data_IF_933177933140
#
_entry.id   IF_933177933140
#
_cell.length_a   1.000
_cell.length_b   1.000
_cell.length_c   1.000
_cell.angle_alpha   90.00
_cell.angle_beta   90.00
_cell.angle_gamma   90.00
#
_symmetry.space_group_name_H-M   'P 1'
#
loop_
_entity.id
_entity.type
_entity.pdbx_description
1 polymer ?
#
# COMPACT_ATOMS: atom_id res chain seq x y z
N UNK A 1 23.09 23.54 -10.50
CA UNK A 1 21.53 23.44 -10.30
C UNK A 1 21.29 22.04 -10.76
N UNK A 2 21.70 21.17 -9.53
CA UNK A 2 21.45 19.48 -10.03
C UNK A 2 19.79 19.25 -10.84
N UNK A 3 19.60 19.43 -12.16
CA UNK A 3 18.21 19.32 -12.04
C UNK A 3 17.75 17.79 -12.10
N UNK A 4 16.75 17.78 -11.28
CA UNK A 4 16.04 17.00 -10.97
C UNK A 4 14.84 16.34 -12.24
N UNK A 5 15.65 15.85 -13.29
CA UNK A 5 14.47 15.28 -14.47
C UNK A 5 13.28 17.02 -14.63
N UNK A 6 13.75 17.74 -14.47
CA UNK A 6 12.64 19.12 -14.71
C UNK A 6 12.27 19.51 -13.55
N UNK A 7 12.37 19.00 -12.21
CA UNK A 7 12.18 19.80 -10.72
C UNK A 7 13.27 21.00 -10.18
N UNK A 8 12.73 22.09 -9.82
CA UNK A 8 13.97 23.12 -9.50
C UNK A 8 13.54 22.52 -7.61
N UNK A 9 14.76 21.93 -7.95
CA UNK A 9 15.50 21.32 -6.62
C UNK A 9 17.03 20.96 -5.93
N UNK A 10 17.23 21.36 -4.98
CA UNK A 10 18.40 20.70 -4.59
C UNK A 10 18.49 19.85 -3.69
N UNK A 11 19.68 19.19 -3.25
CA UNK A 11 19.63 17.95 -2.54
C UNK A 11 19.51 18.34 -0.85
N UNK A 12 19.97 19.51 -0.45
CA UNK A 12 19.79 20.21 0.46
C UNK A 12 18.28 20.73 1.04
N UNK A 13 17.80 21.32 -0.03
CA UNK A 13 16.41 21.92 0.23
C UNK A 13 15.83 20.21 -0.10
N UNK A 14 15.94 19.39 -0.51
CA UNK A 14 15.56 18.06 -0.80
C UNK A 14 15.20 17.70 1.15
N UNK A 15 16.25 17.94 1.84
CA UNK A 15 17.02 17.05 2.90
C UNK A 15 15.98 18.33 3.92
N UNK A 16 16.06 19.25 3.59
CA UNK A 16 15.35 20.57 4.51
C UNK A 16 14.04 20.30 4.88
N UNK A 17 13.29 20.40 2.98
CA UNK A 17 11.89 20.27 3.16
C UNK A 17 11.48 18.61 3.99
N UNK A 18 12.50 17.20 4.11
CA UNK A 18 12.23 15.67 4.83
C UNK A 18 12.28 16.49 6.32
N UNK A 19 13.24 17.00 6.78
CA UNK A 19 13.53 17.50 8.68
C UNK A 19 12.41 19.04 9.19
N UNK A 20 11.67 19.15 8.14
CA UNK A 20 9.93 20.06 8.15
C UNK A 20 10.51 21.46 8.07
N UNK A 21 11.77 21.82 7.40
CA UNK A 21 11.76 23.41 7.17
C UNK A 21 10.77 23.64 6.38
N UNK A 22 10.05 25.37 6.67
CA UNK A 22 8.85 25.45 6.29
C UNK A 22 8.85 26.27 5.07
N UNK A 23 10.44 27.14 5.26
CA UNK A 23 10.37 28.20 4.04
C UNK A 23 11.17 27.33 2.89
N UNK A 24 12.50 26.13 3.27
CA UNK A 24 12.39 25.32 1.98
C UNK A 24 11.19 24.72 1.34
N UNK A 25 10.21 24.58 1.69
CA UNK A 25 8.70 23.99 1.07
C UNK A 25 8.27 25.29 0.67
N UNK A 26 7.96 25.91 1.02
CA UNK A 26 7.54 27.44 0.45
C UNK A 26 8.21 27.83 -1.00
N UNK A 27 9.54 27.91 -1.00
CA UNK A 27 10.08 28.11 -2.09
C UNK A 27 10.14 26.98 -2.98
N UNK A 28 10.45 25.62 -2.63
CA UNK A 28 10.20 24.51 -3.76
C UNK A 28 8.77 24.69 -4.10
N UNK A 29 7.35 25.00 -3.16
CA UNK A 29 6.51 24.73 -4.13
C UNK A 29 6.18 25.80 -5.26
N UNK A 30 6.56 27.17 -4.90
CA UNK A 30 6.25 28.15 -5.56
C UNK A 30 7.69 28.38 -6.97
N UNK A 31 8.51 27.52 -6.79
CA UNK A 31 9.72 27.13 -7.98
C UNK A 31 8.98 26.66 -8.65
N UNK A 32 8.10 25.85 -8.15
CA UNK A 32 7.64 24.29 -9.00
C UNK A 32 6.12 24.26 -9.60
N UNK A 33 5.28 25.44 -8.87
CA UNK A 33 3.70 26.15 -8.92
C UNK A 33 3.21 25.57 -11.02
N UNK A 34 3.95 26.17 -11.53
CA UNK A 34 3.55 25.96 -12.53
C UNK A 34 3.60 24.49 -13.28
N UNK A 35 4.92 23.81 -12.89
CA UNK A 35 4.74 22.35 -13.09
C UNK A 35 3.95 21.88 -12.58
N UNK A 36 3.79 22.18 -11.35
CA UNK A 36 2.24 21.15 -10.51
C UNK A 36 1.07 21.46 -11.16
N UNK A 37 0.72 22.34 -11.36
CA UNK A 37 -0.12 23.23 -12.44
C UNK A 37 -0.63 22.13 -13.48
N UNK A 38 0.52 22.06 -14.18
CA UNK A 38 0.68 21.26 -15.45
C UNK A 38 -0.12 19.54 -15.06
N UNK A 39 0.82 19.21 -14.00
CA UNK A 39 0.37 17.84 -13.67
C UNK A 39 -0.96 17.61 -13.49
N UNK A 40 -1.19 18.50 -12.20
CA UNK A 40 -2.74 18.43 -11.68
C UNK A 40 -3.52 18.63 -12.77
N UNK A 41 -3.71 19.05 -13.65
CA UNK A 41 -5.01 19.02 -14.92
C UNK A 41 -4.55 18.26 -16.03
N UNK A 42 -3.74 17.47 -16.31
CA UNK A 42 -3.39 16.50 -16.53
C UNK A 42 -3.85 15.42 -16.37
N UNK A 43 -3.54 14.85 -14.89
CA UNK A 43 -3.97 13.85 -14.16
C UNK A 43 -5.66 13.65 -13.74
N UNK A 44 -6.13 14.82 -13.47
CA UNK A 44 -8.08 15.03 -13.37
C UNK A 44 -8.75 14.78 -14.85
N UNK A 45 -8.08 15.46 -16.18
CA UNK A 45 -8.35 15.28 -17.35
C UNK A 45 -8.36 13.69 -17.60
N UNK A 46 -7.38 12.90 -17.11
CA UNK A 46 -7.25 11.63 -17.14
C UNK A 46 -7.36 10.36 -16.21
N UNK A 47 -8.67 10.95 -15.02
CA UNK A 47 -8.70 10.19 -14.23
C UNK A 47 -10.06 10.52 -13.77
N UNK A 48 -11.21 9.78 -14.08
CA UNK A 48 -12.87 10.43 -13.94
C UNK A 48 -12.83 10.76 -12.70
N UNK A 49 -12.68 9.83 -11.60
CA UNK A 49 -12.38 10.12 -9.83
C UNK A 49 -11.79 11.62 -9.27
N UNK A 50 -10.85 11.72 -10.58
CA UNK A 50 -10.15 12.97 -9.94
C UNK A 50 -10.50 14.45 -10.77
N UNK A 51 -11.71 14.29 -11.52
CA UNK A 51 -12.24 15.27 -12.11
C UNK A 51 -12.59 16.48 -11.72
N UNK A 52 -12.55 17.39 -11.88
CA UNK A 52 -12.43 18.73 -10.82
C UNK A 52 -11.91 19.33 -9.88
N UNK A 53 -11.11 18.33 -9.41
CA UNK A 53 -10.29 18.23 -8.41
C UNK A 53 -8.62 18.82 -8.21
N UNK A 54 -8.69 19.76 -9.71
CA UNK A 54 -6.91 20.05 -9.83
C UNK A 54 -6.20 20.67 -9.19
N UNK A 55 -7.48 22.13 -8.61
CA UNK A 55 -7.20 22.95 -7.50
C UNK A 55 -6.84 22.42 -6.15
N UNK A 56 -7.58 21.00 -5.68
CA UNK A 56 -7.62 20.31 -4.61
C UNK A 56 -6.63 19.78 -4.68
N UNK A 57 -5.99 19.31 -5.74
CA UNK A 57 -4.37 18.43 -5.86
C UNK A 57 -3.36 19.56 -5.86
N UNK A 58 -3.45 21.08 -6.30
CA UNK A 58 -2.52 21.62 -6.40
C UNK A 58 -1.82 22.10 -4.87
N UNK A 59 -2.94 22.21 -4.21
CA UNK A 59 -3.03 23.01 -2.93
C UNK A 59 -2.87 21.78 -1.76
N UNK A 60 -3.57 20.63 -2.05
CA UNK A 60 -3.54 19.38 -1.58
C UNK A 60 -1.82 19.14 -1.33
N UNK A 61 -1.15 19.03 -2.48
CA UNK A 61 0.56 18.91 -2.31
C UNK A 61 0.92 19.80 -1.43
N UNK A 62 0.82 20.99 -1.00
CA UNK A 62 1.46 21.63 -0.35
C UNK A 62 1.47 21.33 0.97
N UNK A 63 0.14 21.10 1.82
CA UNK A 63 0.24 20.22 2.64
C UNK A 63 0.59 18.72 2.76
N UNK A 64 0.71 18.08 1.64
CA UNK A 64 1.48 16.57 1.59
C UNK A 64 2.48 17.04 1.71
N UNK A 65 3.64 17.48 1.55
CA UNK A 65 4.97 18.24 1.29
C UNK A 65 5.07 17.58 2.93
N UNK A 66 4.35 18.25 4.37
CA UNK A 66 4.45 17.91 5.74
C UNK A 66 4.78 16.28 5.44
N UNK A 67 4.42 15.34 5.12
CA UNK A 67 4.60 14.38 4.89
C UNK A 67 5.90 13.68 3.77
N UNK A 68 6.21 14.38 3.61
CA UNK A 68 8.04 13.89 2.37
C UNK A 68 8.76 13.37 3.30
N UNK A 69 8.79 12.70 4.79
CA UNK A 69 9.22 12.27 5.86
C UNK A 69 8.74 11.22 6.15
N UNK A 70 7.80 10.73 6.21
CA UNK A 70 6.93 9.63 6.33
C UNK A 70 6.76 8.56 5.31
N UNK A 71 7.18 8.98 3.63
CA UNK A 71 7.73 7.96 2.67
C UNK A 71 8.04 6.73 3.18
N UNK A 72 7.93 6.28 4.22
CA UNK A 72 8.59 4.76 4.43
C UNK A 72 8.03 3.57 3.35
N UNK A 73 9.02 3.33 2.27
CA UNK A 73 8.79 2.39 1.48
C UNK A 73 9.25 3.45 -0.05
N UNK A 74 9.29 4.89 0.00
CA UNK A 74 9.47 4.98 -1.44
C UNK A 74 9.71 6.89 -0.87
N UNK A 75 11.42 6.73 -0.36
CA UNK A 75 11.78 8.02 0.00
C UNK A 75 12.31 8.85 -1.52
N UNK A 76 12.12 10.29 -1.17
CA UNK A 76 12.13 11.06 -2.05
C UNK A 76 13.87 11.59 -2.18
N UNK A 77 14.19 10.77 -3.19
CA UNK A 77 15.83 10.84 -2.80
C UNK A 77 16.16 11.29 -4.67
N UNK A 78 15.20 11.52 -5.59
CA UNK A 78 16.01 11.89 -6.86
C UNK A 78 14.33 12.93 -7.55
N UNK A 79 14.08 12.96 -9.05
CA UNK A 79 13.37 13.67 -9.57
C UNK A 79 12.51 13.06 -10.35
N UNK A 80 12.95 11.29 -9.81
CA UNK A 80 11.65 10.34 -10.33
C UNK A 80 10.81 10.43 -9.19
N UNK A 81 11.83 10.09 -8.12
CA UNK A 81 10.93 9.72 -6.84
C UNK A 81 9.80 10.98 -6.27
N UNK A 82 10.29 11.75 -6.67
CA UNK A 82 9.66 12.96 -6.46
C UNK A 82 8.24 13.16 -7.27
N UNK A 83 8.53 13.10 -8.31
CA UNK A 83 6.94 12.57 -9.12
C UNK A 83 6.27 11.63 -9.04
N UNK A 84 6.73 10.85 -8.38
CA UNK A 84 6.14 9.43 -7.81
C UNK A 84 5.18 9.87 -6.69
N UNK A 85 6.19 11.10 -6.15
CA UNK A 85 5.25 11.03 -4.55
C UNK A 85 3.88 12.17 -4.84
N UNK A 86 4.56 13.35 -6.40
CA UNK A 86 3.36 14.03 -6.51
C UNK A 86 2.12 13.56 -6.76
N UNK A 87 2.37 12.46 -7.56
CA UNK A 87 1.45 11.69 -8.18
C UNK A 87 0.73 10.66 -6.94
N UNK A 88 0.97 10.31 -6.27
CA UNK A 88 0.48 9.52 -4.74
C UNK A 88 -0.12 10.86 -4.15
N UNK A 89 0.23 11.75 -3.93
CA UNK A 89 -0.29 13.23 -3.62
C UNK A 89 -2.27 13.40 -4.32
N UNK A 90 -1.66 13.34 -5.76
CA UNK A 90 -3.18 13.30 -6.50
C UNK A 90 -3.77 11.88 -6.02
N UNK A 91 -3.46 10.69 -6.49
CA UNK A 91 -4.08 9.85 -6.26
C UNK A 91 -5.16 9.70 -4.49
N UNK A 92 -4.67 10.74 -4.06
CA UNK A 92 -5.76 10.97 -2.59
C UNK A 92 -6.11 12.09 -2.58
N UNK A 93 -6.00 13.05 -2.91
CA UNK A 93 -7.02 14.32 -3.40
C UNK A 93 -8.68 13.89 -3.13
N UNK A 94 -8.77 13.18 -3.51
CA UNK A 94 -10.52 12.71 -3.15
C UNK A 94 -10.77 11.98 -1.90
N UNK A 95 -9.80 11.53 -1.11
CA UNK A 95 -9.80 11.23 0.28
C UNK A 95 -9.60 12.12 1.27
N UNK A 96 -9.30 13.50 0.98
CA UNK A 96 -8.33 14.98 1.43
C UNK A 96 -6.74 14.37 1.78
N UNK A 97 -6.50 14.32 0.91
CA UNK A 97 -5.05 13.84 0.34
C UNK A 97 -4.36 12.84 1.26
N UNK A 98 -2.86 12.74 0.95
CA UNK A 98 -2.18 11.84 1.77
C UNK A 98 -1.46 12.41 3.35
N UNK A 99 -1.60 13.19 3.72
CA UNK A 99 -1.23 14.12 4.97
C UNK A 99 -2.55 13.61 5.63
N UNK A 100 -3.81 13.65 5.29
CA UNK A 100 -5.24 13.51 6.45
C UNK A 100 -5.54 11.88 5.98
N UNK A 101 -4.84 11.22 4.90
CA UNK A 101 -5.03 9.97 5.24
C UNK A 101 -3.97 8.98 6.12
N UNK A 102 -2.83 9.71 6.38
CA UNK A 102 -1.65 9.33 6.94
C UNK A 102 -2.13 9.53 8.97
N UNK A 103 -3.27 10.42 9.00
CA UNK A 103 -3.78 10.96 9.92
C UNK A 103 -4.96 10.24 10.77
N UNK A 104 -5.62 10.36 10.23
CA UNK A 104 -6.99 10.09 10.15
C UNK A 104 -7.69 8.81 9.44
N UNK A 105 -7.33 8.04 8.54
CA UNK A 105 -7.50 6.63 7.98
C UNK A 105 -6.36 6.09 7.71
N UNK A 106 -5.20 5.94 7.83
CA UNK A 106 -3.93 5.11 7.51
C UNK A 106 -4.47 3.99 6.89
N UNK A 107 -5.07 3.02 6.82
CA UNK A 107 -5.78 2.02 6.10
C UNK A 107 -5.97 1.98 4.78
N UNK A 108 -6.48 3.26 4.00
CA UNK A 108 -6.56 3.54 2.79
C UNK A 108 -4.90 3.88 1.97
N UNK A 109 -3.42 4.11 2.71
CA UNK A 109 -2.58 3.86 2.23
C UNK A 109 -1.69 2.18 1.96
N UNK A 110 -2.66 1.53 2.88
CA UNK A 110 -2.22 0.03 2.76
C UNK A 110 -2.99 -0.78 1.79
N UNK A 111 -4.28 -0.42 0.75
CA UNK A 111 -4.65 -1.60 -0.09
C UNK A 111 -5.63 -0.44 -0.76
N UNK A 112 -4.26 0.16 -2.01
CA UNK A 112 -5.20 0.85 -2.85
C UNK A 112 -6.33 0.30 -4.03
N UNK A 113 -5.96 -1.08 -3.71
CA UNK A 113 -7.10 -2.09 -4.73
C UNK A 113 -8.38 -2.33 -4.27
N UNK A 114 -8.88 -2.07 -2.80
CA UNK A 114 -10.14 -2.32 -2.30
C UNK A 114 -10.91 -1.04 -2.00
N UNK A 115 -10.02 0.12 -2.17
CA UNK A 115 -10.75 1.72 -2.11
C UNK A 115 -10.68 2.41 -3.66
N UNK A 116 -10.17 2.13 -4.68
CA UNK A 116 -10.11 2.32 -6.12
C UNK A 116 -11.09 2.54 -6.81
N UNK A 117 -12.61 1.65 -6.28
CA UNK A 117 -13.79 1.43 -7.65
C UNK A 117 -13.91 2.81 -6.88
N UNK A 118 -14.62 3.33 -8.46
CA UNK A 118 -15.43 3.59 -8.70
C UNK A 118 -16.64 3.94 -8.29
N UNK A 119 -16.62 4.84 -7.20
CA UNK A 119 -18.14 4.70 -5.82
C UNK A 119 -19.38 6.01 -7.12
N UNK A 120 -20.06 5.18 -6.96
CA UNK A 120 -21.56 6.10 -7.78
C UNK A 120 -22.30 6.86 -6.57
N UNK A 121 -22.36 7.76 -6.90
CA UNK A 121 -23.27 8.44 -5.72
C UNK A 121 -24.64 7.78 -5.74
N UNK A 122 -25.31 7.98 -4.82
CA UNK A 122 -27.19 7.24 -4.02
C UNK A 122 -27.65 7.90 -5.27
N UNK A 123 -27.36 9.32 -5.43
CA UNK A 123 -28.20 9.99 -6.20
C UNK A 123 -28.27 10.15 -7.75
N UNK A 124 -27.11 8.91 -7.91
CA UNK A 124 -26.82 8.59 -9.78
C UNK A 124 -28.16 8.07 -10.50
N UNK A 125 -28.80 8.64 -11.04
CA UNK A 125 -30.00 7.90 -11.94
C UNK A 125 -29.83 6.51 -12.83
N UNK A 126 -30.54 5.61 -12.91
CA UNK A 126 -30.30 4.08 -14.08
C UNK A 126 -30.07 4.97 -14.96
N UNK A 127 -31.03 5.91 -15.69
CA UNK A 127 -30.89 5.81 -16.84
C UNK A 127 -29.93 6.71 -17.62
N UNK A 128 -29.90 7.07 -19.19
CA UNK A 128 -28.69 7.78 -19.41
C UNK A 128 -28.75 9.47 -19.72
N UNK A 129 -28.39 10.31 -18.72
CA UNK A 129 -28.81 11.56 -18.79
C UNK A 129 -29.11 12.21 -17.41
N UNK A 130 -28.88 13.32 -17.37
CA UNK A 130 -29.60 13.80 -15.92
C UNK A 130 -30.57 14.54 -16.40
N UNK A 131 -32.18 13.74 -16.82
CA UNK A 131 -33.26 14.40 -17.44
C UNK A 131 -34.36 13.73 -16.15
N UNK A 132 -33.72 14.10 -14.64
CA UNK A 132 -34.80 13.83 -13.52
C UNK A 132 -36.20 13.84 -13.87
N UNK A 133 -36.34 14.72 -14.48
CA UNK A 133 -37.64 15.48 -14.34
C UNK A 133 -38.89 14.79 -15.59
N UNK A 134 -38.20 14.01 -16.46
CA UNK A 134 -38.75 14.02 -17.68
C UNK A 134 -39.13 12.55 -18.01
N UNK A 135 -38.62 11.47 -17.47
CA UNK A 135 -38.83 10.08 -17.99
C UNK A 135 -38.68 9.39 -16.03
N UNK A 136 -39.72 8.04 -16.19
CA UNK A 136 -40.04 7.72 -14.87
C UNK A 136 -38.67 6.62 -14.76
N UNK A 137 -37.81 6.07 -15.61
CA UNK A 137 -36.46 5.29 -15.59
C UNK A 137 -34.96 6.63 -14.96
N UNK A 138 -35.41 7.61 -15.60
CA UNK A 138 -34.53 8.46 -14.95
C UNK A 138 -34.92 8.87 -13.07
N UNK A 139 -36.13 9.01 -12.72
CA UNK A 139 -36.50 9.08 -11.41
C UNK A 139 -36.06 8.63 -10.26
N UNK A 140 -35.76 7.32 -10.96
CA UNK A 140 -35.19 6.19 -9.68
C UNK A 140 -33.61 6.16 -9.73
N UNK A 141 -33.22 6.43 -8.43
CA UNK A 141 -32.04 6.58 -8.06
C UNK A 141 -31.34 4.90 -7.36
N UNK A 142 -30.11 5.18 -7.40
CA UNK A 142 -29.52 4.00 -6.66
C UNK A 142 -29.97 3.86 -5.40
N UNK A 143 -30.26 5.05 -4.69
CA UNK A 143 -30.43 4.99 -3.18
C UNK A 143 -31.87 4.20 -2.73
N UNK A 144 -32.83 4.15 -3.76
CA UNK A 144 -33.74 3.29 -3.87
C UNK A 144 -33.84 1.81 -4.48
N UNK A 145 -32.76 1.60 -4.79
CA UNK A 145 -32.66 0.12 -5.38
C UNK A 145 -31.74 -0.44 -4.27
N UNK A 146 -30.60 0.25 -3.69
CA UNK A 146 -29.87 -0.38 -2.64
C UNK A 146 -30.45 -0.93 -1.36
N UNK A 147 -30.71 -1.91 -1.35
CA UNK A 147 -31.53 -2.20 0.19
C UNK A 147 -30.46 -1.79 1.22
N UNK A 148 -31.32 -0.76 2.38
CA UNK A 148 -30.93 -0.87 3.22
C UNK A 148 -29.96 -1.91 4.03
N UNK A 149 -28.61 -2.17 4.03
CA UNK A 149 -28.29 -3.09 4.66
C UNK A 149 -28.66 -3.27 5.71
N UNK A 150 -29.60 -4.52 6.14
CA UNK A 150 -29.71 -4.72 7.73
C UNK A 150 -28.43 -4.50 8.58
N UNK A 151 -28.63 -3.43 9.16
CA UNK A 151 -27.83 -2.61 9.47
C UNK A 151 -26.51 -3.45 9.45
N UNK A 152 -25.53 -2.24 8.90
CA UNK A 152 -24.31 -2.99 8.79
C UNK A 152 -23.38 -3.08 9.93
N UNK A 153 -23.36 -4.63 10.62
CA UNK A 153 -23.31 -4.25 11.97
C UNK A 153 -21.55 -4.67 11.98
N UNK A 154 -20.85 -3.68 11.71
CA UNK A 154 -19.87 -3.07 12.18
C UNK A 154 -19.13 -3.44 13.51
N UNK A 155 -19.47 -4.56 13.91
CA UNK A 155 -19.14 -4.82 14.97
C UNK A 155 -17.23 -5.14 15.10
N UNK A 156 -16.66 -4.34 15.05
CA UNK A 156 -15.29 -4.34 15.48
C UNK A 156 -15.20 -5.73 15.80
N UNK A 157 -14.63 -6.99 14.99
CA UNK A 157 -14.43 -7.93 15.16
C UNK A 157 -12.92 -7.91 15.86
N UNK A 158 -12.00 -6.95 15.89
CA UNK A 158 -10.49 -7.08 15.85
C UNK A 158 -9.86 -7.95 17.42
N UNK A 159 -10.66 -7.22 18.42
CA UNK A 159 -10.63 -7.82 19.86
C UNK A 159 -10.90 -9.22 19.57
N UNK A 160 -11.84 -9.91 19.58
CA UNK A 160 -12.68 -10.98 19.45
C UNK A 160 -11.05 -12.31 18.32
N UNK A 161 -10.94 -11.51 17.62
CA UNK A 161 -9.52 -12.22 16.51
C UNK A 161 -8.88 -12.67 17.34
N UNK A 162 -8.24 -11.22 17.65
CA UNK A 162 -7.18 -11.24 18.63
C UNK A 162 -6.89 -12.54 19.43
N UNK A 163 -7.85 -12.50 20.56
CA UNK A 163 -8.21 -13.83 21.27
C UNK A 163 -8.42 -14.86 20.52
N UNK A 164 -8.95 -15.19 19.41
CA UNK A 164 -9.62 -15.91 18.97
C UNK A 164 -8.37 -17.14 18.23
N UNK A 165 -7.09 -16.62 17.74
CA UNK A 165 -6.01 -16.60 16.76
C UNK A 165 -4.68 -17.21 18.36
N UNK A 166 -5.26 -16.52 19.26
CA UNK A 166 -3.90 -16.04 20.50
C UNK A 166 -3.50 -17.60 20.65
N UNK A 167 -3.81 -18.72 20.90
CA UNK A 167 -3.42 -20.21 21.48
C UNK A 167 -2.49 -20.39 20.60
N UNK A 168 -2.64 -20.39 19.26
CA UNK A 168 -2.02 -20.70 17.56
C UNK A 168 -0.72 -20.03 18.23
N UNK A 169 -0.22 -18.88 18.35
CA UNK A 169 0.68 -17.51 18.01
C UNK A 169 1.62 -18.21 19.38
N UNK A 170 3.32 -17.71 19.21
CA UNK A 170 3.88 -17.55 20.23
C UNK A 170 4.03 -16.53 20.98
N UNK A 171 4.17 -15.50 22.00
CA UNK A 171 4.01 -14.53 22.56
C UNK A 171 4.54 -13.21 21.34
N UNK A 172 5.24 -14.02 20.88
CA UNK A 172 6.21 -12.79 19.89
C UNK A 172 5.47 -12.63 18.94
N UNK A 173 4.65 -13.60 18.04
CA UNK A 173 4.12 -13.82 17.01
C UNK A 173 2.62 -12.76 17.22
N UNK A 174 2.19 -13.05 18.62
CA UNK A 174 0.70 -12.72 19.14
C UNK A 174 1.20 -11.17 19.64
N UNK A 175 2.46 -10.25 19.95
CA UNK A 175 2.55 -9.00 20.07
C UNK A 175 2.73 -8.27 18.17
N UNK A 176 3.15 -9.02 17.36
CA UNK A 176 2.95 -8.72 15.85
C UNK A 176 1.73 -9.08 15.20
N UNK A 177 1.12 -9.99 15.60
CA UNK A 177 -0.34 -10.02 15.28
C UNK A 177 -1.13 -9.07 15.63
N UNK A 178 -1.77 -8.43 17.22
CA UNK A 178 -1.78 -7.41 17.52
C UNK A 178 -1.87 -5.95 17.13
N UNK A 179 -0.79 -5.79 16.85
CA UNK A 179 -0.17 -4.51 16.30
C UNK A 179 -0.62 -4.94 15.07
N UNK A 180 -0.61 -5.74 13.76
CA UNK A 180 -1.28 -5.63 12.46
C UNK A 180 -2.59 -5.72 12.42
N UNK A 181 -3.27 -6.43 13.70
CA UNK A 181 -4.70 -6.03 13.54
C UNK A 181 -5.22 -4.97 13.75
N UNK A 182 -4.48 -3.89 14.70
CA UNK A 182 -4.57 -2.70 15.02
C UNK A 182 -4.47 -2.17 13.61
N UNK A 183 -3.91 -2.60 12.77
CA UNK A 183 -3.88 -1.79 11.44
C UNK A 183 -1.92 -0.81 11.53
N UNK A 184 -1.26 -1.47 12.12
CA UNK A 184 -0.27 -0.53 12.17
C UNK A 184 1.25 -1.28 11.11
N UNK A 185 1.58 -0.30 10.33
CA UNK A 185 2.29 -0.80 9.29
C UNK A 185 3.78 -1.51 9.59
N UNK A 186 4.02 -2.12 9.07
CA UNK A 186 5.48 -3.22 9.18
C UNK A 186 6.70 -2.02 9.60
N UNK A 187 6.61 -0.55 9.43
CA UNK A 187 7.69 -0.01 9.92
C UNK A 187 7.30 0.20 11.60
N UNK A 188 6.14 0.77 11.32
CA UNK A 188 5.53 1.17 13.23
C UNK A 188 5.92 0.30 13.72
N UNK A 189 5.55 -1.27 13.14
CA UNK A 189 5.65 -2.79 14.21
C UNK A 189 6.65 -2.99 14.63
N UNK A 190 7.84 -2.93 13.11
CA UNK A 190 9.30 -2.60 14.19
C UNK A 190 9.57 -1.99 14.75
N UNK A 191 9.22 -0.85 15.20
CA UNK A 191 9.63 0.28 15.56
C UNK A 191 9.11 -0.12 17.03
N UNK A 192 8.16 -0.52 17.47
CA UNK A 192 7.38 -0.64 18.68
C UNK A 192 8.28 -2.12 19.05
N UNK A 193 8.16 -2.84 18.34
CA UNK A 193 8.96 -4.14 18.77
C UNK A 193 10.27 -4.21 19.00
N UNK A 194 11.01 -3.16 18.76
CA UNK A 194 12.50 -3.26 18.91
C UNK A 194 13.28 -3.95 18.08
N UNK A 195 12.55 -4.38 16.60
CA UNK A 195 13.22 -4.70 15.51
C UNK A 195 13.93 -3.55 14.35
N UNK A 196 14.82 -4.29 13.48
CA UNK A 196 15.14 -3.03 12.27
C UNK A 196 14.16 -3.84 11.43
N UNK A 197 13.93 -4.74 11.06
CA UNK A 197 12.23 -5.06 9.99
C UNK A 197 11.64 -5.87 10.64
N UNK A 198 10.62 -6.21 10.55
CA UNK A 198 9.49 -7.22 10.56
C UNK A 198 9.23 -8.52 9.42
N UNK A 199 10.05 -8.19 8.38
CA UNK A 199 10.53 -9.03 7.12
C UNK A 199 10.19 -10.52 7.59
N UNK A 200 9.33 -11.26 7.48
CA UNK A 200 9.30 -12.69 7.83
C UNK A 200 7.90 -13.02 8.96
N UNK A 201 7.89 -11.67 10.09
CA UNK A 201 6.89 -12.27 10.91
C UNK A 201 5.62 -12.81 10.41
N UNK A 202 5.26 -11.54 9.31
CA UNK A 202 3.80 -11.96 8.64
C UNK A 202 3.86 -13.27 7.83
N UNK A 203 5.36 -13.63 7.72
CA UNK A 203 4.91 -15.18 6.87
C UNK A 203 5.07 -16.26 7.72
N UNK A 204 6.24 -16.14 9.02
CA UNK A 204 5.61 -17.23 10.17
C UNK A 204 3.96 -17.52 10.46
N UNK A 205 3.74 -16.05 10.97
CA UNK A 205 2.46 -16.13 11.52
C UNK A 205 0.90 -16.60 10.64
N UNK A 206 0.95 -16.23 9.50
CA UNK A 206 0.01 -16.79 8.36
C UNK A 206 0.63 -18.28 8.30
N UNK A 207 1.59 -18.32 8.01
CA UNK A 207 1.82 -20.13 8.54
C UNK A 207 1.47 -20.86 9.38
N UNK A 208 1.45 -20.26 10.36
CA UNK A 208 1.09 -20.94 11.69
C UNK A 208 -0.70 -20.92 11.82
N UNK A 209 -0.75 -19.73 11.15
CA UNK A 209 -2.23 -19.58 11.58
C UNK A 209 -2.95 -20.43 10.05
N UNK A 210 -2.59 -20.51 8.99
CA UNK A 210 -3.16 -21.72 8.38
C UNK A 210 -2.71 -23.15 8.73
N UNK A 211 -1.59 -23.50 9.33
CA UNK A 211 -1.77 -25.14 10.05
C UNK A 211 -3.03 -25.29 10.84
N UNK A 212 -3.60 -24.26 11.44
CA UNK A 212 -4.35 -24.51 11.76
C UNK A 212 -6.12 -24.09 11.41
N UNK A 213 -5.96 -23.36 10.31
CA UNK A 213 -7.30 -23.27 9.51
C UNK A 213 -8.94 -24.15 9.63
N UNK A 214 -8.45 -25.07 10.05
CA UNK A 214 -9.94 -26.28 10.21
C UNK A 214 -10.33 -25.06 12.10
N UNK A 215 -10.01 -25.32 12.62
CA UNK A 215 -9.98 -24.77 13.99
C UNK A 215 -10.39 -23.58 14.10
N UNK A 216 -9.70 -22.63 13.42
CA UNK A 216 -9.86 -21.13 13.39
C UNK A 216 -11.17 -20.86 12.27
N UNK A 217 -11.30 -21.92 11.36
CA UNK A 217 -12.59 -21.31 10.73
C UNK A 217 -13.64 -22.13 11.41
N UNK A 218 -13.49 -23.05 12.01
CA UNK A 218 -14.67 -23.67 13.05
C UNK A 218 -15.06 -22.63 14.16
N UNK A 219 -14.30 -22.17 14.85
CA UNK A 219 -14.43 -20.76 15.89
C UNK A 219 -14.73 -19.49 14.97
N UNK A 220 -14.48 -19.11 14.05
CA UNK A 220 -15.27 -18.33 12.95
C UNK A 220 -16.65 -18.48 12.88
N UNK A 221 -16.61 -19.55 12.60
CA UNK A 221 -18.31 -20.16 11.90
C UNK A 221 -19.03 -19.70 13.21
N UNK A 222 -18.69 -20.03 14.45
CA UNK A 222 -19.60 -20.31 15.69
C UNK A 222 -19.43 -18.49 16.46
N UNK A 223 -19.29 -17.38 15.92
CA UNK A 223 -18.68 -16.14 15.86
C UNK A 223 -19.80 -15.72 15.00
N UNK A 224 -20.33 -16.44 14.38
CA UNK A 224 -21.83 -16.17 13.29
C UNK A 224 -20.93 -15.40 11.81
N UNK A 225 -19.95 -15.42 11.73
CA UNK A 225 -18.76 -15.54 10.45
C UNK A 225 -19.07 -16.67 9.22
N UNK A 226 -19.59 -15.86 8.11
CA UNK A 226 -19.75 -16.56 6.86
C UNK A 226 -18.38 -16.59 6.27
N UNK A 227 -18.20 -18.56 6.98
CA UNK A 227 -16.75 -19.05 6.21
C UNK A 227 -17.13 -19.42 5.28
N UNK A 228 -18.24 -19.98 4.29
CA UNK A 228 -18.67 -20.97 3.42
C UNK A 228 -17.33 -20.84 1.75
N UNK A 229 -16.79 -19.48 1.71
CA UNK A 229 -16.15 -19.10 0.90
C UNK A 229 -14.55 -20.01 0.96
N UNK A 230 -14.08 -20.01 2.36
CA UNK A 230 -13.12 -20.96 3.05
C UNK A 230 -13.24 -22.17 3.35
N UNK A 231 -14.41 -22.76 3.09
CA UNK A 231 -14.63 -23.82 3.66
C UNK A 231 -13.99 -25.05 2.29
N UNK A 232 -13.17 -26.05 2.72
CA UNK A 232 -12.37 -27.17 1.46
C UNK A 232 -11.15 -26.33 0.72
N UNK A 233 -11.00 -24.74 0.77
CA UNK A 233 -9.91 -24.34 0.50
C UNK A 233 -8.56 -24.22 1.46
N UNK A 234 -7.97 -25.22 1.27
CA UNK A 234 -6.70 -25.25 2.01
C UNK A 234 -6.08 -23.65 1.35
N UNK A 235 -5.60 -23.04 1.89
CA UNK A 235 -4.85 -21.75 2.06
C UNK A 235 -3.08 -21.79 0.72
N UNK A 236 -3.72 -21.68 -0.18
CA UNK A 236 -2.48 -21.76 -1.28
C UNK A 236 -1.28 -21.54 -0.73
N UNK A 237 -0.39 -23.09 -0.27
CA UNK A 237 0.91 -22.81 0.22
C UNK A 237 1.89 -22.86 -1.52
N UNK A 238 2.44 -21.41 -1.80
CA UNK A 238 3.25 -21.89 -2.67
C UNK A 238 4.30 -22.91 -2.64
N UNK A 239 4.86 -22.98 -1.77
CA UNK A 239 6.15 -23.79 -1.55
C UNK A 239 5.37 -25.92 -1.35
N UNK A 240 4.50 -25.58 -1.10
CA UNK A 240 4.07 -27.15 -1.21
C UNK A 240 3.68 -27.80 -2.41
N UNK A 241 3.46 -26.80 -3.30
CA UNK A 241 3.43 -27.29 -5.01
C UNK A 241 4.71 -27.23 -5.78
N UNK A 242 5.52 -26.56 -5.32
CA UNK A 242 6.96 -26.16 -6.15
C UNK A 242 7.82 -26.97 -5.11
N UNK A 243 8.15 -28.00 -4.89
CA UNK A 243 9.18 -29.28 -5.04
C UNK A 243 9.09 -29.74 -6.36
N UNK A 244 9.14 -28.93 -7.72
CA UNK A 244 10.12 -29.29 -8.52
C UNK A 244 11.02 -29.74 -8.18
N UNK A 245 11.83 -31.07 -7.96
CA UNK A 245 13.17 -31.13 -7.82
C UNK A 245 13.45 -31.25 -9.27
N UNK A 246 14.45 -30.29 -9.33
CA UNK A 246 15.39 -29.89 -10.39
C UNK A 246 15.66 -31.48 -11.13
N UNK A 247 15.65 -31.81 -12.32
CA UNK A 247 16.56 -32.86 -13.25
C UNK A 247 18.11 -33.03 -12.57
N UNK A 248 18.20 -33.84 -12.20
CA UNK A 248 19.32 -34.71 -11.85
C UNK A 248 20.39 -33.88 -12.55
N UNK A 249 20.42 -33.50 -14.18
CA UNK A 249 21.02 -32.76 -15.02
C UNK A 249 20.71 -31.41 -14.88
N UNK A 250 19.85 -30.53 -14.59
CA UNK A 250 19.59 -29.31 -14.23
C UNK A 250 20.28 -28.85 -13.00
N UNK A 251 20.15 -30.35 -11.92
CA UNK A 251 21.06 -29.88 -10.77
C UNK A 251 22.72 -29.64 -10.93
N UNK A 252 23.01 -30.44 -12.07
CA UNK A 252 24.52 -30.92 -12.32
C UNK A 252 25.26 -29.71 -12.83
N UNK A 253 24.03 -28.97 -14.02
CA UNK A 253 24.36 -27.89 -14.89
C UNK A 253 24.85 -26.96 -13.76
N UNK A 254 23.62 -26.40 -13.06
CA UNK A 254 23.46 -25.29 -11.69
C UNK A 254 24.86 -25.58 -10.73
N UNK A 255 24.99 -26.80 -10.55
CA UNK A 255 26.51 -27.30 -9.41
C UNK A 255 27.52 -26.64 -10.15
N UNK A 256 27.80 -26.63 -11.55
CA UNK A 256 28.87 -26.39 -12.24
C UNK A 256 29.25 -25.42 -12.46
N UNK A 257 28.30 -24.30 -13.16
CA UNK A 257 28.10 -23.07 -13.09
C UNK A 257 28.52 -22.20 -11.86
N UNK A 258 27.97 -22.85 -11.05
CA UNK A 258 28.29 -22.16 -9.67
C UNK A 258 29.68 -22.17 -9.15
N UNK A 259 30.13 -23.40 -9.69
CA UNK A 259 31.64 -23.94 -9.11
C UNK A 259 32.93 -22.63 -10.45
N UNK A 260 32.14 -22.59 -11.76
CA UNK A 260 32.15 -21.66 -12.68
C UNK A 260 32.76 -20.08 -12.41
N UNK A 261 31.59 -19.86 -11.30
CA UNK A 261 31.38 -18.84 -10.63
C UNK A 261 32.61 -18.21 -9.88
N UNK A 262 32.84 -19.43 -8.89
CA UNK A 262 33.63 -19.60 -7.66
C UNK A 262 35.24 -19.09 -8.28
N UNK A 263 35.72 -20.08 -8.75
CA UNK A 263 36.37 -19.73 -9.88
C UNK A 263 37.00 -18.61 -10.23
N UNK A 264 36.11 -17.79 -11.47
CA UNK A 264 36.12 -16.58 -11.63
C UNK A 264 36.12 -15.59 -10.74
N UNK A 265 35.58 -15.58 -9.73
CA UNK A 265 35.38 -14.76 -8.33
C UNK A 265 36.74 -14.82 -7.55
N UNK A 266 37.41 -16.06 -7.85
CA UNK A 266 38.63 -16.50 -7.21
C UNK A 266 40.09 -15.77 -7.96
N UNK A 267 39.72 -16.02 -8.94
CA UNK A 267 40.67 -15.22 -9.87
C UNK A 267 40.89 -13.54 -10.05
N UNK A 268 39.55 -13.54 -10.17
CA UNK A 268 39.60 -11.48 -10.36
C UNK A 268 40.49 -11.53 -8.86
N UNK A 269 40.20 -12.00 -7.33
CA UNK A 269 40.69 -11.13 -6.65
C UNK A 269 42.14 -11.68 -6.49
N UNK A 270 42.47 -12.77 -6.97
CA UNK A 270 44.19 -13.29 -7.27
C UNK A 270 44.75 -12.51 -8.07
N UNK A 271 44.33 -11.65 -9.04
CA UNK A 271 44.90 -10.81 -10.04
C UNK A 271 44.94 -9.36 -9.82
N UNK A 272 43.81 -9.04 -8.77
CA UNK A 272 43.52 -8.14 -7.98
C UNK A 272 44.79 -7.76 -6.73
N UNK A 273 45.66 -9.23 -6.17
CA UNK A 273 46.34 -8.90 -5.50
C UNK A 273 47.66 -9.53 -5.86
N UNK A 274 47.79 -9.48 -6.91
CA UNK A 274 49.32 -9.32 -7.85
C UNK A 274 49.38 -8.29 -8.87
N UNK A 275 48.73 -7.49 -8.28
CA UNK A 275 48.37 -5.35 -9.00
C UNK A 275 48.68 -4.83 -8.23
N UNK A 276 48.77 -4.89 -6.92
CA UNK A 276 49.55 -3.91 -5.60
C UNK A 276 50.57 -4.56 -5.21
#
# INVERSE_FOLDING_TARGET
>A
MTNWNGWKITDEQAQAIKNGDITARNAFYMDNLERIRKMAYTYARNHPRCNGLAEDMIQGLFVDLAYFKQSNGRPVINGKSLSGFVYSSFIYAPYGGLLYCSKNNAKLLCDLETYSVDTFSLDKPFGVGDNRHQDEDNARTLAETIPAPDMLDTTDYTDKLKTLVSDFLTPRQREYFDLFADGYTNSVIAEKLGYKTVAGNSDLVRKRLRSHSAEILSRLSALGINVDKYKGKTPYDPKTERTYKLSAETRAYWAQKARERRARKKAVIFESALSN
#
